data_IF_779255638228
#
_entry.id   IF_779255638228
#
_cell.length_a   1.000
_cell.length_b   1.000
_cell.length_c   1.000
_cell.angle_alpha   90.00
_cell.angle_beta   90.00
_cell.angle_gamma   90.00
#
_symmetry.space_group_name_H-M   'P 1'
#
loop_
_entity.id
_entity.type
_entity.pdbx_description
1 polymer ?
#
# COMPACT_ATOMS: atom_id res chain seq x y z
N UNK A 1 -21.39 12.31 -37.29
CA UNK A 1 -20.01 13.22 -36.68
C UNK A 1 -20.42 13.53 -34.77
N UNK A 2 -21.77 13.70 -34.22
CA UNK A 2 -21.74 13.51 -32.95
C UNK A 2 -21.93 12.77 -31.90
N UNK A 3 -21.47 12.46 -30.67
CA UNK A 3 -21.94 12.25 -29.56
C UNK A 3 -20.47 11.44 -28.89
N UNK A 4 -19.47 11.29 -30.31
CA UNK A 4 -18.30 10.42 -29.62
C UNK A 4 -17.27 11.15 -28.31
N UNK A 5 -17.03 12.35 -29.07
CA UNK A 5 -16.61 13.23 -27.91
C UNK A 5 -17.43 13.16 -26.51
N UNK A 6 -18.33 13.44 -26.33
CA UNK A 6 -18.65 13.67 -24.74
C UNK A 6 -18.86 11.94 -24.07
N UNK A 7 -19.09 10.98 -24.88
CA UNK A 7 -19.41 9.88 -24.37
C UNK A 7 -17.95 9.32 -23.80
N UNK A 8 -17.06 9.58 -25.12
CA UNK A 8 -15.96 9.48 -25.13
C UNK A 8 -14.48 10.20 -23.98
N UNK A 9 -15.05 11.53 -23.74
CA UNK A 9 -14.65 12.30 -22.43
C UNK A 9 -14.81 11.71 -21.24
N UNK A 10 -16.19 11.03 -21.37
CA UNK A 10 -16.53 10.20 -19.36
C UNK A 10 -15.73 9.19 -19.72
N UNK A 11 -15.07 8.23 -20.44
CA UNK A 11 -13.98 7.22 -20.38
C UNK A 11 -12.20 7.72 -20.18
N UNK A 12 -11.68 8.93 -20.57
CA UNK A 12 -10.83 9.31 -20.70
C UNK A 12 -10.88 10.02 -19.40
N UNK A 13 -11.84 10.54 -18.89
CA UNK A 13 -11.28 11.20 -17.28
C UNK A 13 -10.64 9.70 -16.30
N UNK A 14 -11.84 8.72 -16.26
CA UNK A 14 -11.12 7.19 -14.95
C UNK A 14 -9.72 6.67 -15.80
N UNK A 15 -9.68 6.99 -17.12
CA UNK A 15 -8.21 6.45 -17.67
C UNK A 15 -7.17 7.27 -16.75
N UNK A 16 -7.13 8.49 -17.14
CA UNK A 16 -6.32 9.62 -16.78
C UNK A 16 -6.25 9.37 -14.72
N UNK A 17 -7.31 9.41 -14.28
CA UNK A 17 -7.61 9.22 -13.15
C UNK A 17 -7.09 8.11 -12.44
N UNK A 18 -6.88 6.89 -13.66
CA UNK A 18 -6.19 5.55 -13.21
C UNK A 18 -4.67 5.67 -12.95
N UNK A 19 -4.33 6.09 -14.32
CA UNK A 19 -2.82 6.35 -14.25
C UNK A 19 -2.19 7.16 -13.53
N UNK A 20 -3.14 8.36 -12.88
CA UNK A 20 -2.09 9.13 -11.92
C UNK A 20 -2.26 8.54 -10.80
N UNK A 21 -3.07 7.91 -10.55
CA UNK A 21 -3.01 7.01 -8.98
C UNK A 21 -1.90 5.98 -9.38
N UNK A 22 -1.58 5.86 -9.82
CA UNK A 22 -0.63 4.71 -10.35
C UNK A 22 0.80 4.97 -10.31
N UNK A 23 0.77 6.29 -10.61
CA UNK A 23 1.94 6.74 -11.15
C UNK A 23 2.73 7.19 -9.23
N UNK A 24 1.23 8.61 -8.92
CA UNK A 24 1.63 8.95 -7.66
C UNK A 24 2.06 7.61 -6.46
N UNK A 25 1.56 6.74 -6.91
CA UNK A 25 1.23 5.35 -5.63
C UNK A 25 3.00 4.81 -5.65
N UNK A 26 3.50 4.60 -7.01
CA UNK A 26 4.65 4.39 -7.47
C UNK A 26 5.82 5.11 -6.62
N UNK A 27 6.11 6.01 -6.81
CA UNK A 27 6.68 7.23 -6.41
C UNK A 27 6.63 6.95 -5.22
N UNK A 28 5.26 7.23 -4.23
CA UNK A 28 5.12 7.38 -2.71
C UNK A 28 5.58 6.01 -2.56
N UNK A 29 5.51 4.63 -2.55
CA UNK A 29 5.80 3.10 -2.14
C UNK A 29 7.55 3.60 -2.25
N UNK A 30 7.69 3.40 -3.77
CA UNK A 30 9.86 3.07 -3.80
C UNK A 30 10.10 4.38 -3.33
N UNK A 31 9.71 5.93 -2.66
CA UNK A 31 10.59 6.90 -2.48
C UNK A 31 10.61 6.77 -0.64
N UNK A 32 9.28 6.57 0.05
CA UNK A 32 9.48 6.71 2.05
C UNK A 32 9.46 5.33 1.79
N UNK A 33 8.89 4.13 1.93
CA UNK A 33 9.07 2.57 2.65
C UNK A 33 10.63 1.97 2.38
N UNK A 34 11.08 2.41 0.87
CA UNK A 34 12.37 1.59 0.80
C UNK A 34 13.63 1.66 1.69
N UNK A 35 13.34 1.02 2.63
CA UNK A 35 14.78 0.90 3.91
C UNK A 35 15.43 -0.39 4.19
N UNK A 36 16.42 -0.63 3.68
CA UNK A 36 16.97 -1.78 3.75
C UNK A 36 17.06 -2.27 5.23
N UNK A 37 15.97 -3.21 5.89
CA UNK A 37 15.81 -3.73 6.71
C UNK A 37 17.05 -4.37 7.52
N UNK A 38 17.80 -5.05 6.75
CA UNK A 38 18.82 -5.98 7.34
C UNK A 38 20.07 -5.09 7.15
N UNK A 39 20.44 -3.75 7.03
CA UNK A 39 21.17 -2.83 6.81
C UNK A 39 21.08 -2.14 8.73
N UNK A 40 19.62 -1.63 8.52
CA UNK A 40 19.11 -0.99 9.92
C UNK A 40 19.13 -1.92 10.83
N UNK A 41 18.83 -3.53 10.75
CA UNK A 41 18.78 -4.11 11.89
C UNK A 41 20.25 -4.11 12.34
N UNK A 42 21.08 -4.60 11.76
CA UNK A 42 22.44 -4.31 11.86
C UNK A 42 23.06 -3.53 12.71
N UNK A 43 22.78 -1.78 12.21
CA UNK A 43 23.21 -0.71 13.07
C UNK A 43 22.93 -1.02 14.46
N UNK A 44 21.27 -1.60 14.50
CA UNK A 44 20.75 -1.81 15.91
C UNK A 44 21.20 -2.54 17.21
N UNK A 45 21.54 -3.46 16.20
CA UNK A 45 22.36 -4.80 17.13
C UNK A 45 23.56 -4.05 17.82
N UNK A 46 24.45 -3.40 16.87
CA UNK A 46 26.08 -3.00 17.36
C UNK A 46 25.67 -2.14 18.23
N UNK A 47 24.59 -1.15 18.48
CA UNK A 47 24.52 -0.14 19.23
C UNK A 47 23.71 -0.44 20.77
N UNK A 48 23.03 -1.32 20.23
CA UNK A 48 22.36 -2.31 21.67
C UNK A 48 23.25 -3.20 22.28
N UNK A 49 24.26 -4.21 21.93
CA UNK A 49 25.37 -4.43 22.09
C UNK A 49 26.63 -3.69 22.69
N UNK A 50 26.36 -2.75 22.55
CA UNK A 50 27.69 -1.76 22.47
C UNK A 50 27.41 -0.71 24.13
N UNK A 51 25.84 -1.35 24.49
CA UNK A 51 25.14 -0.53 25.56
C UNK A 51 25.15 0.99 25.42
N UNK A 52 24.83 1.33 23.56
CA UNK A 52 24.24 3.13 23.87
C UNK A 52 22.69 2.32 23.13
N UNK A 53 21.80 2.80 23.80
CA UNK A 53 20.74 2.27 24.12
C UNK A 53 19.59 3.53 23.06
N UNK A 54 20.49 4.68 23.69
CA UNK A 54 20.44 6.34 23.16
C UNK A 54 20.69 6.68 21.81
N UNK A 55 21.48 6.06 21.74
CA UNK A 55 22.08 6.32 20.18
C UNK A 55 21.08 5.55 19.28
N UNK A 56 20.62 4.31 19.35
CA UNK A 56 19.82 3.48 18.51
C UNK A 56 18.18 4.42 18.74
N UNK A 57 17.74 4.69 19.36
CA UNK A 57 16.85 5.56 19.38
C UNK A 57 17.00 6.46 18.48
N UNK A 58 18.23 7.26 18.41
CA UNK A 58 18.43 8.48 17.36
C UNK A 58 17.76 8.14 16.24
N UNK A 59 19.12 6.61 15.89
CA UNK A 59 18.51 6.00 14.42
C UNK A 59 17.38 5.79 13.99
N UNK A 60 16.47 5.04 14.63
CA UNK A 60 14.70 5.16 14.66
C UNK A 60 14.00 6.73 14.06
N UNK A 61 14.57 7.44 15.36
CA UNK A 61 13.99 9.01 14.02
C UNK A 61 14.78 9.45 13.13
N UNK A 62 15.71 8.78 12.95
CA UNK A 62 16.18 9.42 11.42
C UNK A 62 14.92 8.77 10.10
N UNK A 63 14.92 7.56 10.24
CA UNK A 63 13.60 7.11 9.42
C UNK A 63 12.04 6.95 10.29
N UNK A 64 11.49 7.96 10.24
CA UNK A 64 10.22 7.89 11.26
C UNK A 64 9.04 7.15 10.28
N UNK A 65 9.39 7.20 9.32
CA UNK A 65 8.30 6.39 8.25
C UNK A 65 8.40 4.89 8.11
N UNK A 66 9.43 4.80 8.22
CA UNK A 66 9.59 2.60 8.14
C UNK A 66 8.74 2.36 8.74
N UNK A 67 7.67 1.10 9.24
CA UNK A 67 7.60 0.47 10.33
C UNK A 67 8.43 -0.41 11.17
N UNK A 68 10.04 -0.81 10.98
CA UNK A 68 10.44 -1.60 11.20
C UNK A 68 11.37 -0.47 12.32
N UNK A 69 11.65 0.86 11.95
CA UNK A 69 11.88 1.91 13.16
C UNK A 69 10.70 2.41 14.07
N UNK A 70 9.50 2.57 13.84
CA UNK A 70 8.42 2.70 14.98
C UNK A 70 8.18 1.05 15.71
N UNK A 71 8.70 -0.01 15.12
CA UNK A 71 8.55 -0.87 16.35
C UNK A 71 9.64 -0.74 17.13
N UNK A 72 10.58 -0.87 16.18
CA UNK A 72 12.34 -1.14 16.93
C UNK A 72 12.36 -0.03 18.34
N UNK A 73 11.58 1.60 17.93
CA UNK A 73 11.58 2.69 18.79
C UNK A 73 11.02 2.49 19.75
N UNK A 74 10.11 1.48 19.97
CA UNK A 74 8.99 0.94 20.92
C UNK A 74 9.53 -0.24 21.63
N UNK A 75 9.86 -0.75 20.95
CA UNK A 75 10.71 -1.89 21.82
C UNK A 75 11.49 -1.24 22.70
N UNK A 76 12.68 -0.64 22.38
CA UNK A 76 13.89 0.11 22.51
C UNK A 76 13.24 1.00 24.06
N UNK A 77 12.29 1.56 23.74
CA UNK A 77 11.63 2.57 25.08
C UNK A 77 11.49 1.63 26.36
N UNK A 78 11.62 0.15 26.59
CA UNK A 78 10.40 -0.69 27.49
C UNK A 78 11.92 -1.39 27.63
N UNK A 79 13.57 -1.02 27.26
CA UNK A 79 14.92 -1.41 28.00
C UNK A 79 14.42 -1.74 29.73
N UNK A 80 14.58 -2.42 29.82
CA UNK A 80 14.74 -2.95 32.02
C UNK A 80 13.95 -3.05 32.13
N UNK A 81 11.92 -3.04 31.75
CA UNK A 81 10.57 -3.45 32.13
C UNK A 81 10.88 -5.37 31.79
N UNK A 82 9.33 -5.47 32.51
CA UNK A 82 9.40 -7.08 32.06
C UNK A 82 9.05 -7.45 30.96
N UNK A 83 9.56 -8.98 30.65
CA UNK A 83 9.72 -9.28 29.47
C UNK A 83 7.76 -9.19 28.61
N UNK A 84 6.79 -9.39 29.54
CA UNK A 84 5.48 -8.97 29.24
C UNK A 84 5.41 -7.61 28.51
N UNK A 85 5.39 -6.49 29.24
CA UNK A 85 5.84 -5.28 28.88
C UNK A 85 6.10 -4.92 27.79
N UNK A 86 7.26 -5.57 27.79
CA UNK A 86 7.75 -5.60 25.97
C UNK A 86 7.15 -5.99 24.62
N UNK A 87 6.65 -7.23 25.36
CA UNK A 87 6.29 -7.77 24.12
C UNK A 87 4.17 -7.31 23.54
N UNK A 88 3.79 -6.60 25.08
CA UNK A 88 2.45 -5.63 24.99
C UNK A 88 3.01 -4.27 23.97
N UNK A 89 4.29 -3.66 24.18
CA UNK A 89 4.57 -2.83 23.63
C UNK A 89 4.92 -2.49 22.29
N UNK A 90 5.75 -3.86 21.94
CA UNK A 90 5.84 -4.28 20.35
C UNK A 90 4.35 -4.56 19.47
N UNK A 91 3.54 -5.51 19.99
CA UNK A 91 2.02 -5.64 19.55
C UNK A 91 1.17 -4.31 19.71
N UNK A 92 1.11 -3.46 20.76
CA UNK A 92 0.88 -1.90 20.44
C UNK A 92 1.15 -1.52 19.25
N UNK A 93 2.37 -1.46 19.22
CA UNK A 93 2.82 -0.92 17.94
C UNK A 93 2.81 -1.22 16.65
N UNK A 94 2.75 -2.59 16.99
CA UNK A 94 2.33 -3.23 15.19
C UNK A 94 0.79 -3.07 15.26
N UNK A 95 0.00 -2.77 16.31
CA UNK A 95 -1.65 -2.86 16.10
C UNK A 95 -1.88 -1.26 15.55
N UNK A 96 -0.94 0.08 15.55
CA UNK A 96 -0.88 1.82 15.55
C UNK A 96 -0.45 1.60 13.90
N UNK A 97 0.24 0.84 13.45
CA UNK A 97 0.84 0.59 12.24
C UNK A 97 0.42 0.20 10.97
N UNK A 98 0.40 -1.31 11.75
CA UNK A 98 -0.74 -1.62 10.02
C UNK A 98 -1.90 -1.25 9.46
N UNK A 99 -3.31 -0.58 10.28
CA UNK A 99 -4.28 0.14 9.88
C UNK A 99 -3.72 1.45 9.22
N UNK A 100 -2.74 2.16 9.44
CA UNK A 100 -2.68 3.30 8.41
C UNK A 100 -2.09 2.93 7.18
N UNK A 101 -1.65 1.71 6.72
CA UNK A 101 -1.05 1.06 5.65
C UNK A 101 -2.43 0.33 4.46
N UNK A 102 -3.06 -0.32 5.49
CA UNK A 102 -4.34 -0.69 4.88
C UNK A 102 -5.70 -0.49 4.63
N UNK A 103 -5.88 0.85 5.50
CA UNK A 103 -6.68 1.59 5.19
C UNK A 103 -6.83 2.68 3.71
N UNK A 104 -5.40 3.11 3.45
CA UNK A 104 -4.72 3.62 1.76
C UNK A 104 -5.04 2.77 0.73
N UNK A 105 -4.90 1.63 0.89
CA UNK A 105 -5.08 0.11 0.18
C UNK A 105 -6.09 -0.06 -0.69
N UNK A 106 -6.96 -0.25 0.54
CA UNK A 106 -8.69 -0.43 0.53
C UNK A 106 -8.99 0.59 0.10
N UNK A 107 -9.49 1.79 0.04
CA UNK A 107 -10.03 2.61 -0.53
C UNK A 107 -9.83 3.16 -2.11
N UNK A 108 -8.55 2.42 -2.31
CA UNK A 108 -7.81 2.70 -4.18
C UNK A 108 -8.68 1.67 -4.73
N UNK A 109 -8.61 0.02 -3.75
CA UNK A 109 -9.61 -1.18 -4.89
C UNK A 109 -10.85 -0.45 -5.02
N UNK A 110 -11.87 0.25 -3.99
CA UNK A 110 -13.11 0.68 -4.35
C UNK A 110 -13.25 1.10 -5.70
N UNK A 111 -12.52 2.40 -5.49
CA UNK A 111 -12.16 3.62 -7.01
C UNK A 111 -11.73 2.37 -7.96
N UNK A 112 -10.65 1.41 -8.31
CA UNK A 112 -10.87 1.10 -9.43
C UNK A 112 -12.22 0.18 -9.84
N UNK A 113 -13.29 -0.52 -8.82
CA UNK A 113 -14.02 -0.79 -9.23
C UNK A 113 -14.94 -0.08 -9.52
N UNK A 114 -15.21 1.03 -8.77
CA UNK A 114 -16.33 2.03 -9.30
C UNK A 114 -15.86 2.61 -10.40
N UNK A 115 -14.59 2.38 -10.75
CA UNK A 115 -14.42 3.55 -12.67
C UNK A 115 -14.71 2.27 -13.48
N UNK A 116 -14.83 1.09 -13.07
CA UNK A 116 -15.10 -0.15 -14.19
C UNK A 116 -16.83 0.12 -13.93
N UNK A 117 -18.06 -0.18 -13.06
CA UNK A 117 -19.14 0.21 -13.06
C UNK A 117 -19.68 1.87 -13.40
N UNK A 118 -18.63 2.31 -13.78
CA UNK A 118 -18.96 3.84 -14.36
C UNK A 118 -19.22 3.79 -16.07
N UNK A 119 -17.85 3.08 -16.33
CA UNK A 119 -17.79 2.71 -17.36
C UNK A 119 -18.68 1.63 -18.18
N UNK A 120 -19.36 0.93 -17.37
CA UNK A 120 -20.46 -0.20 -18.08
C UNK A 120 -22.11 0.60 -18.37
N UNK A 121 -21.97 2.05 -17.22
CA UNK A 121 -23.26 2.53 -17.30
C UNK A 121 -23.19 3.38 -18.55
N UNK A 122 -22.25 4.11 -18.77
CA UNK A 122 -21.82 4.79 -19.75
C UNK A 122 -21.87 3.93 -21.09
N UNK A 123 -21.03 2.90 -21.28
CA UNK A 123 -21.55 1.94 -22.55
C UNK A 123 -23.18 1.86 -22.28
N UNK A 124 -23.51 1.68 -21.32
CA UNK A 124 -25.37 1.13 -21.83
C UNK A 124 -26.35 2.77 -22.04
N UNK A 125 -26.15 3.52 -21.04
CA UNK A 125 -26.49 4.68 -21.98
C UNK A 125 -26.22 5.15 -23.26
N UNK A 126 -24.84 4.95 -23.87
CA UNK A 126 -24.56 5.49 -25.09
C UNK A 126 -25.46 4.47 -26.45
N UNK A 127 -25.35 3.09 -26.16
CA UNK A 127 -26.73 2.33 -26.89
C UNK A 127 -28.11 2.40 -26.91
N UNK A 128 -28.50 2.83 -25.63
CA UNK A 128 -29.77 3.46 -25.40
C UNK A 128 -30.78 4.95 -25.91
N UNK A 129 -29.70 5.44 -26.16
CA UNK A 129 -29.93 7.14 -26.63
C UNK A 129 -29.75 6.59 -28.24
N UNK A 130 -28.42 6.17 -28.43
CA UNK A 130 -28.89 5.58 -30.30
C UNK A 130 -30.30 4.69 -30.51
N UNK A 131 -30.11 3.76 -29.74
CA UNK A 131 -31.99 2.91 -30.12
C UNK A 131 -33.27 4.09 -29.53
N UNK A 132 -33.26 4.50 -29.26
CA UNK A 132 -34.34 5.88 -29.21
C UNK A 132 -34.48 6.55 -30.19
N UNK A 133 -33.12 7.06 -30.93
CA UNK A 133 -33.01 8.10 -32.00
C UNK A 133 -33.36 7.45 -33.65
N UNK A 134 -34.05 6.12 -33.35
CA UNK A 134 -34.37 5.64 -34.79
C UNK A 134 -34.11 5.61 -35.67
N UNK A 135 -33.08 5.61 -35.60
CA UNK A 135 -32.07 6.10 -37.27
C UNK A 135 -30.97 4.94 -37.91
N UNK A 136 -30.77 4.62 -38.73
CA UNK A 136 -30.33 3.81 -39.38
C UNK A 136 -28.60 3.41 -38.90
N UNK A 137 -28.24 4.15 -38.42
CA UNK A 137 -26.22 3.94 -37.60
C UNK A 137 -26.46 3.07 -36.18
N UNK A 138 -27.65 2.57 -36.05
CA UNK A 138 -27.62 1.53 -34.79
C UNK A 138 -25.94 0.40 -34.52
N UNK A 139 -25.99 -0.01 -36.20
CA UNK A 139 -24.78 -0.93 -35.70
C UNK A 139 -22.99 0.05 -35.45
N UNK A 140 -23.27 1.48 -36.04
CA UNK A 140 -21.44 2.28 -35.47
C UNK A 140 -22.26 2.59 -34.30
N UNK A 141 -22.85 2.37 -33.60
CA UNK A 141 -23.80 2.59 -31.99
C UNK A 141 -23.57 1.60 -31.23
N UNK A 142 -24.00 0.71 -31.75
CA UNK A 142 -23.22 -0.90 -30.95
C UNK A 142 -22.18 -0.75 -30.81
N UNK A 143 -21.05 -0.70 -32.07
CA UNK A 143 -19.87 -0.76 -32.09
C UNK A 143 -18.79 -0.16 -31.31
N UNK A 144 -19.53 1.29 -30.92
CA UNK A 144 -18.93 2.29 -30.10
C UNK A 144 -19.11 1.82 -28.72
N UNK A 145 -20.31 1.55 -28.57
CA UNK A 145 -20.66 1.07 -27.13
C UNK A 145 -19.91 -0.03 -26.83
N UNK A 146 -19.69 -1.06 -27.47
CA UNK A 146 -18.92 -2.15 -27.29
C UNK A 146 -17.25 -1.97 -27.49
N UNK A 147 -16.78 -0.44 -27.71
CA UNK A 147 -15.52 -0.57 -27.52
C UNK A 147 -15.56 0.61 -26.23
N UNK A 148 -16.13 1.25 -26.06
CA UNK A 148 -16.37 1.93 -24.75
C UNK A 148 -16.22 0.59 -23.56
N UNK A 149 -16.94 -0.15 -23.73
CA UNK A 149 -17.10 -1.12 -22.80
C UNK A 149 -15.59 -1.92 -22.53
N UNK A 150 -15.08 -2.17 -23.43
CA UNK A 150 -14.02 -3.00 -23.82
C UNK A 150 -12.77 -2.09 -23.05
N UNK A 151 -12.56 -1.22 -23.74
CA UNK A 151 -11.58 -0.24 -22.93
C UNK A 151 -11.80 0.29 -21.60
N UNK A 152 -12.94 0.49 -21.28
CA UNK A 152 -13.26 0.09 -19.31
C UNK A 152 -12.59 -1.26 -18.78
N UNK A 153 -13.14 -2.18 -19.60
CA UNK A 153 -12.56 -3.35 -18.82
C UNK A 153 -11.05 -3.64 -18.51
N UNK A 154 -10.52 -3.36 -19.96
CA UNK A 154 -8.70 -2.77 -19.89
C UNK A 154 -8.25 -1.85 -18.89
N UNK A 155 -8.85 -0.82 -18.87
CA UNK A 155 -7.99 -0.09 -17.73
C UNK A 155 -8.28 -0.65 -16.03
N UNK A 156 -9.63 -1.32 -15.90
CA UNK A 156 -10.28 -1.66 -14.86
C UNK A 156 -8.98 -2.83 -14.67
N UNK A 157 -8.90 -3.56 -15.27
CA UNK A 157 -7.91 -4.70 -15.00
C UNK A 157 -6.34 -4.67 -14.98
N UNK A 158 -6.26 -3.98 -15.15
CA UNK A 158 -4.51 -2.71 -14.88
C UNK A 158 -4.40 -2.05 -13.62
N UNK A 159 -5.82 -1.41 -13.16
CA UNK A 159 -5.89 -0.85 -11.89
C UNK A 159 -6.09 -1.29 -11.05
N UNK A 160 -6.49 -2.58 -11.08
CA UNK A 160 -6.57 -3.62 -10.01
C UNK A 160 -5.30 -4.54 -10.05
N UNK A 161 -4.47 -5.02 -11.08
CA UNK A 161 -3.28 -5.44 -11.21
C UNK A 161 -2.29 -4.62 -10.57
N UNK A 162 -2.43 -3.17 -10.99
CA UNK A 162 -1.41 -2.31 -9.93
C UNK A 162 -1.79 -2.57 -8.15
N UNK A 163 -2.84 -2.55 -8.21
CA UNK A 163 -3.29 -2.69 -6.46
C UNK A 163 -2.92 -3.61 -5.48
N UNK A 164 -3.29 -5.18 -6.89
CA UNK A 164 -2.28 -6.48 -6.13
C UNK A 164 -1.11 -6.16 -5.75
N UNK A 165 -0.17 -5.60 -6.83
CA UNK A 165 1.07 -5.29 -6.73
C UNK A 165 1.35 -4.38 -5.54
N UNK A 166 0.81 -3.32 -5.16
CA UNK A 166 0.88 -2.41 -4.29
C UNK A 166 0.66 -3.36 -2.84
N UNK A 167 -0.62 -4.15 -3.14
CA UNK A 167 -1.12 -5.19 -2.18
C UNK A 167 0.25 -5.81 -1.21
N UNK A 168 0.92 -6.57 -2.81
CA UNK A 168 1.80 -7.55 -2.38
C UNK A 168 3.02 -6.81 -1.38
N UNK A 169 3.36 -5.56 -2.12
CA UNK A 169 4.49 -4.67 -1.54
C UNK A 169 4.35 -4.01 -0.06
N UNK A 170 3.18 -3.86 0.22
CA UNK A 170 2.72 -3.45 1.37
C UNK A 170 2.86 -4.53 2.33
N UNK A 171 2.46 -6.05 2.50
CA UNK A 171 2.79 -7.30 2.87
C UNK A 171 4.15 -7.88 3.20
N UNK A 172 4.97 -7.67 2.53
CA UNK A 172 6.17 -7.61 2.44
C UNK A 172 6.85 -6.89 3.55
N UNK A 173 6.17 -5.76 3.50
CA UNK A 173 6.88 -4.63 4.87
C UNK A 173 6.54 -5.19 5.89
N UNK A 174 4.95 -5.27 6.13
CA UNK A 174 4.26 -5.97 6.88
C UNK A 174 5.33 -7.11 7.75
N UNK A 175 5.68 -8.12 6.63
CA UNK A 175 6.52 -9.43 7.04
C UNK A 175 8.04 -8.98 7.82
N UNK A 176 8.55 -7.95 6.63
CA UNK A 176 9.88 -7.49 7.29
C UNK A 176 9.94 -6.74 8.68
N UNK A 177 8.64 -5.99 9.15
CA UNK A 177 8.41 -5.28 10.22
C UNK A 177 8.20 -6.52 11.68
N UNK A 178 7.29 -7.55 11.43
CA UNK A 178 7.12 -8.42 11.95
C UNK A 178 9.02 -9.47 12.38
N UNK A 179 9.27 -9.71 11.38
CA UNK A 179 10.67 -10.06 11.58
C UNK A 179 11.92 -9.50 12.66
N UNK A 180 11.78 -8.01 12.24
CA UNK A 180 12.64 -7.08 13.54
C UNK A 180 11.90 -6.86 14.56
N UNK A 181 10.50 -7.15 15.10
CA UNK A 181 9.98 -7.63 16.22
C UNK A 181 10.71 -8.85 16.85
N UNK A 182 10.29 -9.90 16.38
CA UNK A 182 10.82 -11.32 16.98
C UNK A 182 12.15 -10.95 17.01
N UNK A 183 12.83 -10.61 16.30
CA UNK A 183 14.83 -10.30 16.11
C UNK A 183 15.14 -9.38 17.76
N UNK A 184 14.27 -8.73 17.50
CA UNK A 184 14.51 -7.16 18.86
C UNK A 184 14.13 -7.88 20.30
N UNK A 185 12.77 -8.57 19.87
CA UNK A 185 12.35 -9.04 21.66
C UNK A 185 13.57 -10.20 21.79
N UNK A 186 14.42 -11.20 20.64
CA UNK A 186 14.94 -12.17 21.21
C UNK A 186 16.38 -11.38 22.02
N UNK A 187 16.87 -10.50 21.24
CA UNK A 187 18.06 -9.57 21.76
C UNK A 187 17.88 -8.98 22.99
N UNK A 188 16.72 -8.67 23.78
CA UNK A 188 16.58 -7.90 24.62
C UNK A 188 16.17 -8.66 25.60
N UNK A 189 15.29 -10.06 25.31
CA UNK A 189 15.06 -11.01 26.60
C UNK A 189 16.51 -11.34 26.74
N UNK A 190 17.13 -12.06 25.85
CA UNK A 190 18.69 -12.87 25.85
C UNK A 190 19.29 -11.59 26.96
N UNK A 191 19.52 -10.40 26.57
CA UNK A 191 20.15 -9.39 27.35
C UNK A 191 19.79 -9.46 29.08
N UNK A 192 18.40 -8.94 29.08
CA UNK A 192 17.23 -9.26 30.05
C UNK A 192 18.12 -10.68 31.12
N UNK A 193 18.31 -11.94 30.56
CA UNK A 193 18.67 -13.19 31.12
C UNK A 193 20.28 -13.53 31.34
N UNK A 194 20.71 -12.05 31.10
CA UNK A 194 22.26 -11.95 31.18
C UNK A 194 22.81 -13.69 30.54
N UNK A 195 21.69 -13.77 29.41
CA UNK A 195 22.82 -14.98 28.01
C UNK A 195 23.45 -14.21 27.02
N UNK A 196 24.63 -14.32 26.45
CA UNK A 196 25.35 -14.14 25.26
C UNK A 196 24.26 -14.56 24.15
N UNK A 197 23.96 -13.20 23.74
CA UNK A 197 22.97 -13.56 22.65
C UNK A 197 23.39 -14.25 21.50
N UNK A 198 22.88 -15.43 21.38
CA UNK A 198 23.53 -16.34 20.01
C UNK A 198 22.40 -16.46 18.72
N UNK A 199 23.05 -15.61 17.92
CA UNK A 199 22.19 -15.24 16.80
C UNK A 199 22.17 -16.63 15.50
#
# INVERSE_FOLDING_TARGET
MGNLGAFGLLLLLPAIAALGTLVERFFVLRLRLWVDRDGFMRAIQKLVLADQVGQAVGLCREAPHAAVSRIVKAALSRVGQTPAALDLAIREAHALVRPEWRRRSQLLGVLSRAAFMLATIAAALSLRSALLAGGPDLTVAAAQALLLFGLGALVAILALAAQAWVTSVIEALEADAARAAVEIEALLVARMSGRPAVL
#
